data_IF_760005970988
#
_entry.id   IF_760005970988
#
_cell.length_a   1.000
_cell.length_b   1.000
_cell.length_c   1.000
_cell.angle_alpha   90.00
_cell.angle_beta   90.00
_cell.angle_gamma   90.00
#
_symmetry.space_group_name_H-M   'P 1'
#
loop_
_entity.id
_entity.type
_entity.pdbx_description
1 polymer ?
#
# COMPACT_ATOMS: atom_id res chain seq x y z
N UNK A 1 -23.85 40.76 1.71
CA UNK A 1 -23.15 40.56 3.07
C UNK A 1 -23.22 39.64 3.59
N UNK A 2 -22.11 38.54 3.92
CA UNK A 2 -22.56 37.46 4.43
C UNK A 2 -22.91 37.74 5.61
N UNK A 3 -23.67 36.39 6.07
CA UNK A 3 -24.76 36.55 7.22
C UNK A 3 -23.45 36.57 8.26
N UNK A 4 -23.79 37.40 9.60
CA UNK A 4 -23.14 36.47 10.80
C UNK A 4 -22.67 34.86 11.32
N UNK A 5 -23.37 34.42 10.89
CA UNK A 5 -23.23 32.66 11.43
C UNK A 5 -22.53 32.56 10.10
N UNK A 6 -22.45 33.14 8.99
CA UNK A 6 -21.76 32.20 8.02
C UNK A 6 -20.34 33.02 8.23
N UNK A 7 -19.91 34.17 8.44
CA UNK A 7 -18.28 34.36 8.60
C UNK A 7 -17.92 33.79 10.03
N UNK A 8 -18.87 33.68 10.66
CA UNK A 8 -18.70 32.88 12.33
C UNK A 8 -17.93 31.68 11.47
N UNK A 9 -18.54 30.79 10.78
CA UNK A 9 -18.73 29.33 10.48
C UNK A 9 -17.19 29.37 9.93
N UNK A 10 -16.97 30.06 9.06
CA UNK A 10 -15.42 30.17 8.06
C UNK A 10 -14.72 30.51 8.90
N UNK A 11 -14.71 31.44 9.73
CA UNK A 11 -13.23 31.64 10.91
C UNK A 11 -13.12 30.51 11.67
N UNK A 12 -14.18 29.63 12.22
CA UNK A 12 -14.11 28.71 12.92
C UNK A 12 -13.78 27.60 12.36
N UNK A 13 -14.01 27.08 10.57
CA UNK A 13 -13.18 26.16 10.33
C UNK A 13 -11.99 26.56 9.71
N UNK A 14 -11.08 27.60 9.58
CA UNK A 14 -9.80 28.27 8.99
C UNK A 14 -9.17 27.81 10.70
N UNK A 15 -9.39 28.32 11.68
CA UNK A 15 -8.88 28.53 12.85
C UNK A 15 -9.09 27.82 14.38
N UNK A 16 -10.56 27.52 14.56
CA UNK A 16 -11.15 26.91 15.98
C UNK A 16 -10.91 25.52 15.94
N UNK A 17 -11.28 25.32 17.44
CA UNK A 17 -11.05 23.84 17.95
C UNK A 17 -12.53 22.72 17.19
N UNK A 18 -12.21 21.57 17.02
CA UNK A 18 -13.12 20.93 17.30
C UNK A 18 -14.43 21.09 17.82
N UNK A 19 -13.96 21.49 18.72
CA UNK A 19 -15.36 21.43 20.01
C UNK A 19 -16.00 22.81 19.49
N UNK A 20 -15.40 24.23 19.45
CA UNK A 20 -16.33 24.84 19.12
C UNK A 20 -17.03 24.81 17.72
N UNK A 21 -16.43 24.27 16.74
CA UNK A 21 -17.35 23.92 15.78
C UNK A 21 -18.30 23.16 15.90
N UNK A 22 -17.57 21.80 16.64
CA UNK A 22 -19.13 20.80 16.81
C UNK A 22 -20.39 21.66 17.64
N UNK A 23 -19.76 22.71 18.66
CA UNK A 23 -21.21 23.49 19.76
C UNK A 23 -21.40 24.38 18.81
N UNK A 24 -21.16 24.96 17.69
CA UNK A 24 -21.13 25.51 16.71
C UNK A 24 -22.58 25.33 15.56
N UNK A 25 -22.04 24.29 15.43
CA UNK A 25 -23.42 23.47 14.72
C UNK A 25 -24.40 22.68 15.62
N UNK A 26 -23.89 22.86 16.63
CA UNK A 26 -25.20 22.17 17.32
C UNK A 26 -25.92 22.95 17.64
N UNK A 27 -25.69 24.43 17.98
CA UNK A 27 -26.50 25.48 18.28
C UNK A 27 -27.09 25.67 17.31
N UNK A 28 -26.37 25.78 15.53
CA UNK A 28 -27.58 26.43 14.90
C UNK A 28 -28.08 25.20 14.54
N UNK A 29 -28.36 23.94 15.06
CA UNK A 29 -29.85 23.07 14.96
C UNK A 29 -30.51 23.36 16.15
N UNK A 30 -30.42 23.56 17.39
CA UNK A 30 -30.83 24.32 18.72
C UNK A 30 -31.81 25.43 18.48
N UNK A 31 -31.49 26.06 17.12
CA UNK A 31 -32.14 27.91 17.28
C UNK A 31 -33.54 27.66 17.17
N UNK A 32 -34.42 28.08 18.48
CA UNK A 32 -35.49 28.18 19.16
C UNK A 32 -36.40 27.27 18.92
N UNK A 33 -36.42 26.34 19.40
CA UNK A 33 -37.34 24.99 19.74
C UNK A 33 -38.95 26.01 20.18
N UNK A 34 -39.94 25.81 19.20
CA UNK A 34 -41.27 25.95 20.07
C UNK A 34 -41.81 24.45 19.73
N UNK A 35 -42.72 24.30 20.36
CA UNK A 35 -43.19 22.91 20.81
C UNK A 35 -43.67 21.75 19.67
N UNK A 36 -43.56 22.14 18.58
CA UNK A 36 -44.21 21.13 17.27
C UNK A 36 -43.24 21.12 15.98
N UNK A 37 -42.88 19.91 15.72
CA UNK A 37 -42.28 19.75 14.40
C UNK A 37 -41.41 20.25 13.73
N UNK A 38 -40.40 21.49 14.47
CA UNK A 38 -39.29 22.08 13.76
C UNK A 38 -37.80 21.67 13.37
N UNK A 39 -37.86 20.46 13.75
CA UNK A 39 -35.94 19.99 13.33
C UNK A 39 -36.19 20.29 11.80
N UNK A 40 -36.74 19.57 11.40
CA UNK A 40 -36.61 19.60 9.62
C UNK A 40 -36.17 21.14 8.94
N UNK A 41 -36.77 22.01 9.65
CA UNK A 41 -36.62 23.62 9.33
C UNK A 41 -34.79 24.21 9.57
N UNK A 42 -34.57 24.00 11.15
CA UNK A 42 -33.46 23.90 11.25
C UNK A 42 -32.22 23.25 10.70
N UNK A 43 -32.32 21.56 10.66
CA UNK A 43 -31.83 20.95 9.59
C UNK A 43 -31.50 21.76 8.16
N UNK A 44 -32.48 22.01 7.41
CA UNK A 44 -32.27 22.65 6.19
C UNK A 44 -31.74 24.11 6.03
N UNK A 45 -31.65 24.71 7.20
CA UNK A 45 -30.82 26.01 7.48
C UNK A 45 -29.74 25.49 7.66
N UNK A 46 -29.07 24.87 8.19
CA UNK A 46 -28.29 24.36 8.50
C UNK A 46 -27.07 23.50 7.20
N UNK A 47 -27.73 23.32 6.61
CA UNK A 47 -27.58 22.51 4.93
C UNK A 47 -27.47 23.87 4.08
N UNK A 48 -28.27 24.38 3.86
CA UNK A 48 -27.80 26.17 3.10
C UNK A 48 -27.19 26.77 3.99
N UNK A 49 -26.52 26.88 5.51
CA UNK A 49 -25.32 27.91 5.39
C UNK A 49 -24.01 26.92 5.45
N UNK A 50 -23.68 25.78 5.57
CA UNK A 50 -22.86 24.64 5.27
C UNK A 50 -22.10 24.55 3.49
N UNK A 51 -23.42 25.02 2.75
CA UNK A 51 -23.44 24.97 1.25
C UNK A 51 -23.39 26.76 0.89
N UNK A 52 -23.37 27.40 1.99
CA UNK A 52 -23.01 29.09 1.23
C UNK A 52 -21.45 29.28 0.83
N UNK A 53 -21.44 29.81 -0.02
CA UNK A 53 -20.01 30.26 -0.47
C UNK A 53 -19.87 31.82 0.05
N UNK A 54 -18.47 31.74 1.22
CA UNK A 54 -17.95 33.22 1.23
C UNK A 54 -16.87 33.74 0.44
N UNK A 55 -16.48 34.27 -0.59
CA UNK A 55 -15.40 34.61 -1.33
C UNK A 55 -15.24 33.46 -2.45
N UNK A 56 -16.76 33.22 -2.79
CA UNK A 56 -16.74 32.04 -4.28
C UNK A 56 -16.27 30.48 -3.59
N UNK A 57 -16.15 30.54 -2.06
CA UNK A 57 -15.23 28.88 -1.71
C UNK A 57 -16.25 28.89 -0.46
N UNK A 58 -16.70 27.16 -0.43
CA UNK A 58 -17.75 26.64 0.80
C UNK A 58 -16.88 26.79 1.77
N UNK A 59 -17.49 26.37 3.25
CA UNK A 59 -16.86 25.73 4.41
C UNK A 59 -16.00 24.63 4.52
N UNK A 60 -16.30 23.94 3.63
CA UNK A 60 -15.84 22.76 3.04
C UNK A 60 -14.36 22.94 2.80
N UNK A 61 -14.25 23.58 1.63
CA UNK A 61 -13.34 24.01 0.71
C UNK A 61 -12.07 24.87 1.94
N UNK A 62 -12.43 25.45 2.67
CA UNK A 62 -11.21 26.14 3.76
C UNK A 62 -11.08 25.04 4.45
N UNK A 63 -11.80 24.01 5.15
CA UNK A 63 -11.06 23.02 5.59
C UNK A 63 -10.34 21.88 4.81
N UNK A 64 -10.70 21.56 3.94
CA UNK A 64 -9.47 21.37 3.11
C UNK A 64 -8.77 22.17 3.01
N UNK A 65 -8.53 23.07 2.06
CA UNK A 65 -6.81 24.33 2.10
C UNK A 65 -6.25 24.34 3.46
N UNK A 66 -6.57 24.41 4.81
CA UNK A 66 -5.80 23.83 6.04
C UNK A 66 -5.71 22.84 6.39
N UNK A 67 -6.10 21.75 5.98
CA UNK A 67 -5.81 20.14 5.91
C UNK A 67 -6.38 20.00 7.33
N UNK A 68 -7.75 19.96 7.83
CA UNK A 68 -7.88 20.07 9.09
C UNK A 68 -9.13 18.47 8.74
N UNK A 69 -8.85 17.23 8.74
CA UNK A 69 -9.53 15.89 8.35
C UNK A 69 -10.29 15.96 8.73
N UNK A 70 -10.16 16.20 10.12
CA UNK A 70 -11.52 16.06 10.91
C UNK A 70 -12.91 16.88 11.12
N UNK A 71 -12.46 18.00 10.81
CA UNK A 71 -13.81 19.35 10.51
C UNK A 71 -14.30 18.88 8.83
N UNK A 72 -13.11 18.19 7.82
CA UNK A 72 -14.24 18.33 6.87
C UNK A 72 -14.97 17.00 7.00
N UNK A 73 -14.49 15.57 7.98
CA UNK A 73 -15.72 14.79 8.18
C UNK A 73 -16.93 15.43 9.06
N UNK A 74 -16.77 16.09 10.28
CA UNK A 74 -17.66 16.98 10.19
C UNK A 74 -18.61 17.53 9.74
N UNK A 75 -18.23 18.09 8.60
CA UNK A 75 -19.02 18.90 7.89
C UNK A 75 -19.99 17.89 7.03
N UNK A 76 -19.07 16.73 6.63
CA UNK A 76 -19.83 16.52 5.65
C UNK A 76 -21.17 15.22 6.26
N UNK A 77 -21.15 14.66 7.80
CA UNK A 77 -21.34 14.21 8.52
C UNK A 77 -22.70 15.21 8.71
N UNK A 78 -22.41 16.74 8.70
CA UNK A 78 -23.53 17.51 8.75
C UNK A 78 -24.17 18.03 7.39
N UNK A 79 -24.28 17.44 6.14
CA UNK A 79 -24.92 17.89 4.92
C UNK A 79 -24.50 18.23 3.96
N UNK A 80 -22.66 18.87 4.10
CA UNK A 80 -22.19 19.44 3.54
C UNK A 80 -22.58 19.29 2.22
N UNK A 81 -22.52 19.54 0.96
CA UNK A 81 -22.12 19.34 -0.39
C UNK A 81 -20.17 18.67 -0.91
N UNK A 82 -20.17 17.95 -1.37
CA UNK A 82 -19.17 17.04 -1.40
C UNK A 82 -18.30 17.61 -2.59
N UNK A 83 -19.68 17.63 -3.37
CA UNK A 83 -18.61 17.84 -4.95
C UNK A 83 -19.53 19.72 -5.01
N UNK A 84 -19.48 20.59 -4.00
CA UNK A 84 -19.48 21.91 -3.59
C UNK A 84 -18.27 22.53 -4.61
N UNK A 85 -19.04 23.47 -5.85
CA UNK A 85 -18.03 23.87 -6.93
C UNK A 85 -17.36 25.33 -5.93
N UNK A 86 -16.35 25.96 -6.41
CA UNK A 86 -16.49 26.92 -6.00
C UNK A 86 -15.98 28.04 -7.21
N UNK A 87 -15.73 29.45 -7.29
CA UNK A 87 -15.63 30.25 -8.32
C UNK A 87 -14.74 29.46 -9.46
N UNK A 88 -13.60 28.89 -9.08
CA UNK A 88 -12.55 28.11 -10.78
C UNK A 88 -13.65 26.57 -10.78
N UNK A 89 -14.88 26.58 -10.63
CA UNK A 89 -15.40 25.27 -10.52
C UNK A 89 -14.72 24.30 -9.77
N UNK A 90 -13.75 23.97 -9.33
CA UNK A 90 -13.27 23.59 -8.45
C UNK A 90 -14.46 22.71 -7.37
N UNK A 91 -14.10 21.18 -6.86
CA UNK A 91 -14.76 20.89 -5.71
C UNK A 91 -13.36 21.10 -4.70
N UNK A 92 -13.83 20.49 -3.45
CA UNK A 92 -13.35 20.08 -2.09
C UNK A 92 -12.09 19.09 -2.54
N UNK A 93 -12.69 18.41 -3.29
CA UNK A 93 -11.20 17.13 -4.05
C UNK A 93 -9.88 17.59 -4.96
N UNK A 94 -10.56 18.91 -5.40
CA UNK A 94 -9.54 19.54 -6.54
C UNK A 94 -8.48 19.97 -5.30
N UNK A 95 -9.20 21.09 -4.66
CA UNK A 95 -8.10 21.40 -3.54
C UNK A 95 -7.03 20.63 -2.86
N UNK A 96 -7.74 19.57 -2.14
CA UNK A 96 -6.87 18.13 -1.65
C UNK A 96 -5.52 17.82 -2.81
N UNK A 97 -5.91 17.57 -3.77
CA UNK A 97 -5.06 17.03 -4.85
C UNK A 97 -4.13 17.92 -5.31
N UNK A 98 -3.99 19.09 -5.03
CA UNK A 98 -3.97 20.60 -5.92
C UNK A 98 -2.43 21.67 -4.15
N UNK A 99 -1.39 21.52 -4.93
CA UNK A 99 -0.62 22.86 -3.55
C UNK A 99 -1.97 23.95 -3.17
N UNK A 100 -1.62 24.09 -2.17
CA UNK A 100 -0.44 23.76 -0.94
C UNK A 100 -1.04 22.64 -0.19
N UNK A 101 -2.09 21.80 -0.04
CA UNK A 101 -2.74 21.33 0.31
C UNK A 101 -1.83 19.90 0.58
N UNK A 102 -2.54 19.35 -0.94
CA UNK A 102 -1.52 17.54 -0.87
C UNK A 102 -1.81 16.80 0.28
N UNK A 103 -2.78 16.83 0.38
CA UNK A 103 -3.07 15.66 2.16
C UNK A 103 -3.50 14.58 1.55
N UNK A 104 -3.21 13.50 0.90
CA UNK A 104 -3.67 11.92 0.96
C UNK A 104 -4.75 11.48 2.20
N UNK A 105 -4.95 11.99 3.08
CA UNK A 105 -6.06 11.53 4.34
C UNK A 105 -7.27 12.30 4.13
N UNK A 106 -6.77 14.01 3.76
CA UNK A 106 -8.08 14.82 3.39
C UNK A 106 -8.73 14.03 1.64
N UNK A 107 -8.33 13.33 0.80
CA UNK A 107 -8.74 13.46 -0.40
C UNK A 107 -9.08 11.79 -0.13
N UNK A 108 -8.73 10.62 0.94
CA UNK A 108 -9.21 9.57 1.28
C UNK A 108 -10.54 9.60 1.64
N UNK A 109 -10.88 10.91 2.90
CA UNK A 109 -12.36 10.80 3.25
C UNK A 109 -13.06 11.94 2.59
N UNK A 110 -12.77 12.68 1.59
CA UNK A 110 -13.77 12.87 0.78
C UNK A 110 -14.54 11.53 -0.50
N UNK A 111 -13.33 11.43 -0.82
CA UNK A 111 -13.62 10.24 -1.62
C UNK A 111 -14.70 8.93 -0.62
N UNK A 112 -14.23 8.42 0.53
CA UNK A 112 -15.18 7.83 0.94
C UNK A 112 -16.45 8.75 1.17
N UNK A 113 -16.42 9.84 1.68
CA UNK A 113 -18.02 10.60 1.49
C UNK A 113 -18.37 10.43 0.74
N UNK A 114 -18.23 9.67 -0.78
CA UNK A 114 -18.79 9.85 -1.83
C UNK A 114 -18.11 11.64 -3.40
N UNK A 115 -17.48 12.05 -2.76
CA UNK A 115 -16.40 12.68 -3.94
C UNK A 115 -16.46 12.13 -5.27
N UNK A 116 -17.03 13.01 -6.18
CA UNK A 116 -16.43 12.84 -7.65
C UNK A 116 -15.46 12.81 -8.30
N UNK A 117 -14.77 11.75 -9.12
CA UNK A 117 -13.61 12.20 -9.60
C UNK A 117 -13.65 12.85 -10.93
N UNK A 118 -14.78 12.72 -11.10
CA UNK A 118 -14.91 12.81 -12.99
C UNK A 118 -15.75 14.63 -13.07
N UNK A 119 -15.48 15.38 -11.86
CA UNK A 119 -16.30 16.58 -12.28
C UNK A 119 -14.76 17.61 -12.68
N UNK A 120 -15.58 17.93 -13.46
CA UNK A 120 -14.47 19.64 -14.46
C UNK A 120 -14.57 20.41 -14.05
N UNK A 121 -13.28 21.18 -13.57
CA UNK A 121 -12.93 22.87 -13.39
C UNK A 121 -13.37 23.47 -14.22
N UNK A 122 -13.07 24.78 -14.56
CA UNK A 122 -12.83 25.81 -15.38
C UNK A 122 -12.45 25.19 -16.91
N UNK A 123 -10.97 24.63 -16.37
CA UNK A 123 -9.90 24.29 -16.98
C UNK A 123 -10.00 23.00 -18.21
N UNK A 124 -11.08 22.59 -17.91
CA UNK A 124 -11.91 20.89 -17.93
C UNK A 124 -11.00 19.72 -17.58
N UNK A 125 -10.11 20.33 -16.34
CA UNK A 125 -9.23 19.06 -15.67
C UNK A 125 -10.14 18.54 -14.49
N UNK A 126 -9.75 17.40 -14.59
CA UNK A 126 -10.70 16.56 -13.18
C UNK A 126 -9.66 16.68 -11.77
N UNK A 127 -10.06 16.30 -11.03
CA UNK A 127 -9.25 16.37 -9.71
C UNK A 127 -8.06 15.41 -9.44
N UNK A 128 -8.21 14.17 -10.58
CA UNK A 128 -7.19 13.01 -10.53
C UNK A 128 -6.25 14.10 -11.73
N UNK A 129 -6.37 14.93 -12.88
CA UNK A 129 -5.62 15.50 -13.69
C UNK A 129 -4.62 16.45 -13.00
N UNK A 130 -4.89 16.99 -11.74
CA UNK A 130 -4.48 17.71 -11.05
C UNK A 130 -3.65 17.18 -9.41
N UNK A 131 -3.26 15.72 -10.08
CA UNK A 131 -2.05 15.39 -9.03
C UNK A 131 -1.02 15.15 -9.27
N UNK A 132 -0.05 15.75 -8.48
CA UNK A 132 1.34 15.93 -8.66
C UNK A 132 2.15 14.63 -8.74
N UNK A 133 3.22 14.50 -9.84
CA UNK A 133 3.83 12.98 -9.06
C UNK A 133 4.09 12.78 -8.30
N UNK A 134 4.56 13.86 -7.17
CA UNK A 134 4.81 13.29 -5.66
C UNK A 134 4.07 12.63 -4.98
N UNK A 135 2.47 13.24 -4.89
CA UNK A 135 1.52 12.38 -4.62
C UNK A 135 0.99 11.10 -5.23
N UNK A 136 1.18 10.53 -6.42
CA UNK A 136 1.38 9.85 -7.20
C UNK A 136 2.40 8.49 -6.79
N UNK A 137 3.45 8.67 -6.33
CA UNK A 137 4.36 8.22 -5.74
C UNK A 137 4.19 7.62 -3.98
N UNK A 138 3.37 8.77 -3.59
CA UNK A 138 3.22 8.96 -2.04
C UNK A 138 2.36 7.75 -2.20
N UNK A 139 0.85 7.90 -3.20
CA UNK A 139 0.22 6.69 -2.79
C UNK A 139 0.71 5.83 -3.12
N UNK A 140 1.03 5.47 -4.09
CA UNK A 140 1.77 4.07 -4.83
C UNK A 140 2.52 3.83 -3.79
N UNK A 141 3.28 4.70 -2.67
CA UNK A 141 4.46 3.99 -1.21
C UNK A 141 3.30 3.68 -0.58
N UNK A 142 2.41 4.41 -0.20
CA UNK A 142 1.39 4.07 0.94
C UNK A 142 0.26 3.27 0.38
N UNK A 143 0.07 3.04 -0.76
CA UNK A 143 -1.15 1.94 -1.16
C UNK A 143 -0.32 0.64 -1.08
N UNK A 144 0.44 0.62 -1.28
CA UNK A 144 1.99 -1.00 -0.60
C UNK A 144 1.58 -0.95 0.83
N UNK A 145 1.13 -0.26 1.69
CA UNK A 145 1.39 -0.40 3.36
C UNK A 145 -0.46 -0.66 4.03
N UNK A 146 -1.43 -0.68 3.10
CA UNK A 146 -2.77 -1.13 3.76
C UNK A 146 -3.81 -2.23 3.15
N UNK A 147 -3.45 -3.33 2.37
CA UNK A 147 -4.08 -4.56 2.15
C UNK A 147 -3.33 -5.75 2.86
N UNK A 148 -3.82 -5.91 3.82
CA UNK A 148 -3.68 -7.01 4.84
C UNK A 148 -4.06 -8.36 3.77
N UNK A 149 -3.21 -8.57 3.04
CA UNK A 149 -3.25 -9.98 2.93
C UNK A 149 -2.64 -11.03 3.60
N UNK A 150 -4.10 -12.17 3.87
CA UNK A 150 -3.80 -13.06 4.59
C UNK A 150 -3.73 -14.16 3.51
N UNK A 151 -2.29 -15.42 4.05
CA UNK A 151 -2.12 -16.48 3.30
C UNK A 151 -2.69 -16.99 3.50
N UNK A 152 -3.00 -18.12 2.75
CA UNK A 152 -4.06 -19.48 2.98
C UNK A 152 -3.14 -20.32 1.63
N UNK A 153 -2.95 -21.87 2.58
CA UNK A 153 -2.08 -22.54 1.54
C UNK A 153 -2.82 -24.16 1.82
N UNK A 154 -2.67 -25.04 0.62
CA UNK A 154 -3.52 -26.43 0.59
C UNK A 154 -2.53 -26.81 -0.58
N UNK A 155 -3.15 -28.31 -0.61
CA UNK A 155 -2.85 -28.94 -1.59
C UNK A 155 -1.61 -29.94 -1.42
N UNK A 156 -0.16 -30.75 -1.72
CA UNK A 156 0.53 -31.45 -1.27
C UNK A 156 1.36 -30.91 0.14
N UNK A 157 1.92 -31.44 1.10
CA UNK A 157 2.72 -31.20 2.06
C UNK A 157 4.02 -32.16 2.33
N UNK A 158 3.84 -33.06 1.21
CA UNK A 158 5.31 -33.97 1.66
C UNK A 158 6.99 -33.22 1.74
N UNK A 159 6.78 -32.15 1.05
CA UNK A 159 8.13 -31.38 1.03
C UNK A 159 8.45 -30.29 2.23
N UNK A 160 6.87 -30.03 2.84
CA UNK A 160 6.70 -29.09 3.87
C UNK A 160 6.78 -27.74 3.20
N UNK A 161 6.28 -27.66 1.42
CA UNK A 161 6.14 -26.70 1.30
C UNK A 161 4.95 -25.30 1.34
N UNK A 162 4.11 -25.99 2.59
CA UNK A 162 2.80 -25.47 2.86
C UNK A 162 2.93 -25.02 3.95
N UNK A 163 3.87 -25.04 4.55
CA UNK A 163 4.47 -24.21 5.86
C UNK A 163 3.48 -24.02 7.19
N UNK A 164 2.85 -25.16 7.24
CA UNK A 164 2.04 -25.32 8.24
C UNK A 164 2.30 -26.72 9.19
N UNK A 165 2.22 -27.03 10.23
CA UNK A 165 2.62 -28.13 11.49
C UNK A 165 2.40 -29.72 10.58
N UNK A 166 3.19 -30.58 10.71
CA UNK A 166 3.85 -31.79 10.37
C UNK A 166 2.40 -32.70 10.11
N UNK A 167 1.63 -32.07 10.62
CA UNK A 167 0.15 -32.99 10.27
C UNK A 167 -0.21 -32.99 9.28
N UNK A 168 -0.04 -32.12 8.34
CA UNK A 168 -0.13 -31.53 7.17
C UNK A 168 0.43 -31.82 5.97
N UNK A 169 0.41 -33.72 5.62
CA UNK A 169 1.21 -33.99 4.50
C UNK A 169 0.14 -33.75 3.00
N UNK A 170 -0.93 -33.42 3.73
CA UNK A 170 -1.53 -32.78 2.02
C UNK A 170 -3.02 -32.31 2.58
N UNK A 171 -3.55 -31.18 1.63
CA UNK A 171 -4.85 -30.19 2.35
C UNK A 171 -5.50 -30.01 1.18
N UNK A 172 -6.69 -31.09 1.17
CA UNK A 172 -7.41 -30.66 0.06
C UNK A 172 -8.39 -29.11 0.18
N UNK A 173 -8.91 -28.74 1.07
CA UNK A 173 -9.29 -27.50 1.69
C UNK A 173 -8.21 -26.03 2.18
N UNK A 174 -8.46 -25.03 1.91
CA UNK A 174 -7.71 -23.77 1.61
C UNK A 174 -7.83 -23.46 3.64
N UNK A 175 -6.65 -23.16 3.91
CA UNK A 175 -6.44 -23.18 5.30
C UNK A 175 -5.54 -22.20 6.00
N UNK A 176 -5.81 -21.21 6.30
CA UNK A 176 -4.78 -20.00 6.93
C UNK A 176 -3.35 -20.16 7.69
N UNK A 177 -2.29 -19.60 7.09
CA UNK A 177 -0.92 -20.11 7.46
C UNK A 177 -0.82 -18.87 8.73
N UNK A 178 -0.63 -19.39 9.86
CA UNK A 178 -0.68 -18.58 11.18
C UNK A 178 0.89 -17.71 11.50
N UNK A 179 1.39 -18.50 11.19
CA UNK A 179 2.98 -18.18 11.36
C UNK A 179 3.46 -16.97 10.86
N UNK A 180 2.99 -16.31 9.03
CA UNK A 180 3.15 -14.90 8.65
C UNK A 180 2.56 -13.95 9.53
N UNK A 181 3.41 -13.12 9.14
CA UNK A 181 3.21 -11.46 9.21
C UNK A 181 1.43 -11.34 8.55
N UNK A 182 1.43 -9.96 9.13
CA UNK A 182 0.17 -9.91 8.74
C UNK A 182 0.49 -8.58 7.60
N UNK A 183 -0.29 -8.68 6.30
CA UNK A 183 0.10 -7.96 5.39
C UNK A 183 1.11 -8.69 4.50
N UNK A 184 0.71 -9.88 4.21
CA UNK A 184 1.52 -10.73 2.49
C UNK A 184 1.44 -10.10 1.33
N UNK A 185 2.25 -9.58 0.91
CA UNK A 185 1.99 -9.11 -0.13
C UNK A 185 2.15 -9.90 -1.41
N UNK A 186 2.96 -11.07 -1.42
CA UNK A 186 3.53 -11.72 -2.85
C UNK A 186 3.72 -12.98 -1.93
N UNK A 187 3.09 -14.51 -3.09
CA UNK A 187 3.53 -15.87 -2.92
C UNK A 187 4.40 -16.22 -4.14
N UNK A 188 4.94 -16.97 -4.13
CA UNK A 188 5.93 -17.68 -5.07
C UNK A 188 6.45 -19.03 -4.36
N UNK A 189 5.80 -19.89 -5.45
CA UNK A 189 5.61 -21.40 -4.96
C UNK A 189 6.48 -22.53 -6.07
N UNK A 190 7.46 -23.32 -5.75
CA UNK A 190 8.31 -24.38 -6.36
C UNK A 190 7.45 -25.41 -5.81
N UNK A 191 8.14 -26.62 -6.82
CA UNK A 191 7.52 -28.00 -6.20
C UNK A 191 8.06 -28.34 -4.78
N UNK A 192 9.36 -27.98 -4.64
CA UNK A 192 9.88 -27.93 -2.92
C UNK A 192 10.06 -27.36 -2.34
N UNK A 193 9.92 -25.90 -2.52
CA UNK A 193 9.54 -25.00 -1.43
C UNK A 193 8.45 -24.03 -1.55
N UNK A 194 8.74 -22.76 -1.07
CA UNK A 194 7.18 -21.98 -1.18
C UNK A 194 8.15 -20.35 -0.29
N UNK A 195 7.80 -19.16 -0.86
CA UNK A 195 8.06 -17.88 -0.66
C UNK A 195 7.37 -16.95 -0.21
N UNK A 196 7.11 -16.30 0.49
CA UNK A 196 6.13 -15.44 0.95
C UNK A 196 6.80 -14.01 1.38
N UNK A 197 6.74 -13.30 0.77
CA UNK A 197 6.89 -11.36 0.66
C UNK A 197 6.23 -10.53 1.46
N UNK A 198 6.51 -9.94 2.63
CA UNK A 198 5.68 -9.30 3.76
C UNK A 198 5.11 -8.00 2.89
N UNK A 199 4.63 -7.12 3.38
CA UNK A 199 4.71 -5.86 3.18
C UNK A 199 5.72 -4.76 3.60
N UNK A 200 6.78 -4.90 4.50
CA UNK A 200 7.52 -4.61 4.98
C UNK A 200 9.05 -5.04 3.90
N UNK A 201 8.88 -5.87 2.73
CA UNK A 201 9.85 -6.63 1.89
C UNK A 201 10.38 -7.40 2.49
N UNK A 202 10.09 -8.09 3.55
CA UNK A 202 10.24 -8.90 4.72
C UNK A 202 10.31 -10.70 3.92
N UNK A 203 11.35 -11.45 3.23
CA UNK A 203 11.00 -12.55 2.79
C UNK A 203 11.03 -13.79 3.82
N UNK A 204 10.34 -14.59 3.38
CA UNK A 204 9.47 -15.98 4.68
C UNK A 204 10.16 -17.14 3.50
N UNK A 205 10.57 -18.09 4.06
CA UNK A 205 10.74 -19.20 3.31
C UNK A 205 10.20 -20.80 4.18
N UNK A 206 9.26 -21.90 3.56
CA UNK A 206 9.77 -23.34 3.85
C UNK A 206 9.43 -24.10 3.15
N UNK A 207 9.31 -25.32 3.11
CA UNK A 207 9.79 -26.42 2.34
C UNK A 207 11.54 -27.64 2.52
N UNK A 208 11.98 -27.94 1.21
CA UNK A 208 12.41 -28.81 1.35
C UNK A 208 13.96 -27.80 1.67
N UNK A 209 15.13 -28.02 2.34
CA UNK A 209 16.27 -27.57 2.38
C UNK A 209 17.19 -27.71 1.76
N UNK A 210 16.99 -29.11 1.34
CA UNK A 210 18.56 -29.63 0.81
C UNK A 210 18.88 -28.70 -0.75
N UNK A 211 20.20 -28.34 -0.71
CA UNK A 211 20.68 -27.19 -1.81
C UNK A 211 20.58 -26.07 -1.09
N UNK A 212 20.25 -25.95 0.04
CA UNK A 212 20.25 -24.29 0.54
C UNK A 212 18.82 -23.29 -0.14
N UNK A 213 18.38 -23.80 -0.57
CA UNK A 213 17.22 -23.19 -1.46
C UNK A 213 16.19 -22.35 -0.68
N UNK A 214 16.71 -22.65 0.97
CA UNK A 214 15.43 -21.73 1.83
C UNK A 214 16.43 -20.40 2.01
N UNK A 215 17.54 -20.89 2.11
CA UNK A 215 18.53 -19.28 2.31
C UNK A 215 18.60 -19.25 3.87
N UNK A 216 18.84 -19.57 5.17
CA UNK A 216 19.11 -19.79 6.14
C UNK A 216 20.31 -19.81 6.51
N UNK A 217 21.38 -20.23 5.43
CA UNK A 217 22.42 -20.16 6.28
C UNK A 217 22.75 -22.41 6.25
N UNK A 218 21.98 -22.75 6.38
CA UNK A 218 22.06 -24.62 6.14
C UNK A 218 20.77 -25.17 5.75
N UNK A 219 20.86 -26.71 4.96
CA UNK A 219 20.17 -27.15 4.62
C UNK A 219 18.83 -28.03 4.96
N UNK A 220 18.39 -27.50 6.72
CA UNK A 220 17.71 -28.03 6.94
C UNK A 220 16.22 -27.98 5.82
N UNK A 221 15.46 -28.82 6.34
CA UNK A 221 13.88 -28.39 5.91
C UNK A 221 13.50 -27.76 6.76
N UNK A 222 12.10 -26.91 6.59
CA UNK A 222 11.41 -26.50 7.45
C UNK A 222 9.97 -26.41 7.56
N UNK A 223 9.31 -27.26 8.05
CA UNK A 223 7.86 -27.21 8.37
C UNK A 223 7.06 -25.93 8.44
N UNK A 224 7.57 -25.14 8.93
CA UNK A 224 6.94 -23.71 8.92
C UNK A 224 7.83 -22.59 8.21
N UNK A 225 6.96 -21.42 7.93
CA UNK A 225 7.59 -20.51 7.36
C UNK A 225 8.69 -19.68 8.53
N UNK A 226 9.64 -19.17 8.17
CA UNK A 226 10.80 -18.59 9.04
C UNK A 226 11.65 -17.32 7.81
N UNK A 227 11.84 -16.37 8.59
CA UNK A 227 12.02 -15.05 8.09
C UNK A 227 13.52 -15.69 8.05
N UNK A 228 13.83 -14.89 6.43
CA UNK A 228 15.34 -14.78 6.48
C UNK A 228 16.00 -13.74 6.96
N UNK A 229 16.89 -14.36 8.31
CA UNK A 229 17.64 -13.29 8.82
C UNK A 229 18.66 -11.75 8.03
N UNK A 230 19.59 -12.92 7.40
CA UNK A 230 20.37 -12.39 6.45
C UNK A 230 19.79 -11.12 5.66
N UNK A 231 18.62 -11.37 5.59
CA UNK A 231 17.75 -10.27 4.33
C UNK A 231 17.24 -8.61 5.21
N UNK A 232 17.54 -9.45 6.53
CA UNK A 232 16.47 -8.14 7.57
C UNK A 232 16.25 -6.75 7.15
N UNK A 233 17.67 -6.08 6.49
CA UNK A 233 18.05 -4.92 6.05
C UNK A 233 17.50 -4.69 4.81
N UNK A 234 16.76 -5.63 4.22
CA UNK A 234 16.91 -5.53 2.70
C UNK A 234 15.21 -5.47 2.46
N UNK A 235 14.68 -4.47 1.80
CA UNK A 235 13.20 -4.69 1.51
C UNK A 235 13.05 -5.35 -0.24
N UNK A 236 12.31 -6.28 0.19
CA UNK A 236 12.23 -7.32 -1.19
C UNK A 236 11.06 -6.70 -1.95
N UNK A 237 11.36 -6.82 -3.09
CA UNK A 237 9.45 -6.44 -3.64
C UNK A 237 9.19 -7.47 -4.56
N UNK A 238 10.26 -8.59 -5.30
CA UNK A 238 9.83 -9.81 -5.90
C UNK A 238 11.08 -10.62 -6.03
N UNK A 239 9.90 -12.10 -5.53
CA UNK A 239 10.83 -13.18 -5.74
C UNK A 239 10.76 -14.15 -7.54
N UNK A 240 11.97 -14.85 -7.73
CA UNK A 240 11.30 -15.77 -8.32
C UNK A 240 11.96 -17.27 -7.63
N UNK A 241 11.16 -18.03 -8.06
CA UNK A 241 11.57 -19.02 -7.13
C UNK A 241 11.43 -20.37 -8.39
N UNK A 242 12.48 -21.50 -8.12
CA UNK A 242 12.71 -22.08 -9.00
C UNK A 242 12.62 -23.91 -7.99
N UNK A 243 12.87 -25.15 -8.27
CA UNK A 243 13.11 -26.36 -7.31
C UNK A 243 14.29 -26.09 -6.80
N UNK A 244 15.53 -25.55 -7.61
CA UNK A 244 16.62 -25.70 -6.99
C UNK A 244 17.43 -24.38 -6.20
N UNK A 245 16.78 -23.42 -6.84
CA UNK A 245 17.62 -22.26 -6.33
C UNK A 245 16.62 -20.81 -6.54
N UNK A 246 16.49 -19.49 -5.65
CA UNK A 246 16.00 -18.78 -5.79
C UNK A 246 16.32 -17.03 -5.70
N UNK A 247 15.62 -16.50 -6.43
CA UNK A 247 16.36 -15.66 -6.85
C UNK A 247 15.27 -14.33 -6.09
N UNK A 248 15.60 -13.00 -5.39
CA UNK A 248 15.35 -11.67 -4.90
C UNK A 248 15.96 -10.78 -5.66
N UNK A 249 14.71 -9.88 -6.27
CA UNK A 249 15.12 -8.65 -6.38
C UNK A 249 14.22 -7.35 -5.32
N UNK A 250 15.75 -6.86 -4.30
CA UNK A 250 15.14 -5.89 -3.62
C UNK A 250 14.51 -4.54 -4.14
N UNK A 251 13.91 -3.64 -3.59
CA UNK A 251 13.91 -2.28 -4.02
C UNK A 251 15.57 -1.32 -4.42
N UNK A 252 14.86 -0.38 -5.67
CA UNK A 252 16.24 -0.77 -6.18
C UNK A 252 16.65 -1.19 -7.38
N UNK A 253 16.50 -2.12 -7.21
CA UNK A 253 16.75 -3.39 -8.14
C UNK A 253 17.88 -4.45 -8.12
N UNK A 254 18.49 -4.38 -7.19
CA UNK A 254 19.13 -5.02 -6.35
C UNK A 254 18.84 -6.41 -6.38
N UNK A 255 19.91 -7.18 -7.03
CA UNK A 255 19.82 -9.01 -7.01
C UNK A 255 20.23 -9.70 -6.18
N UNK A 256 19.60 -10.61 -5.75
CA UNK A 256 20.81 -11.41 -4.31
C UNK A 256 19.75 -12.85 -5.11
N UNK A 257 20.51 -13.95 -4.67
CA UNK A 257 20.36 -15.33 -5.08
C UNK A 257 21.34 -16.50 -4.12
N UNK A 258 20.75 -17.44 -4.11
CA UNK A 258 20.98 -18.40 -3.16
C UNK A 258 19.72 -19.80 -3.69
N UNK A 259 20.82 -20.54 -2.59
CA UNK A 259 20.32 -22.57 -3.29
C UNK A 259 21.43 -22.97 -4.21
N UNK A 260 21.29 -24.42 -5.22
CA UNK A 260 21.82 -24.27 -6.17
C UNK A 260 23.01 -23.80 -7.38
N UNK A 261 23.95 -23.77 -7.16
CA UNK A 261 24.87 -23.34 -8.10
C UNK A 261 25.61 -24.24 -9.31
N UNK A 262 25.39 -25.12 -9.59
CA UNK A 262 25.67 -26.35 -10.19
C UNK A 262 26.36 -26.09 -11.60
N UNK A 263 25.40 -24.98 -12.11
CA UNK A 263 25.38 -24.98 -13.70
C UNK A 263 25.83 -23.36 -13.43
N UNK A 264 26.42 -22.69 -12.21
CA UNK A 264 26.12 -21.18 -12.18
C UNK A 264 24.72 -20.09 -12.29
N UNK A 265 23.55 -21.17 -12.25
CA UNK A 265 22.61 -20.05 -11.86
C UNK A 265 22.28 -18.92 -11.23
N UNK A 266 23.42 -19.11 -9.95
CA UNK A 266 22.59 -18.22 -9.32
C UNK A 266 24.07 -16.55 -9.46
N UNK A 267 24.56 -16.41 -11.00
CA UNK A 267 25.10 -15.52 -11.86
C UNK A 267 26.08 -14.72 -10.46
N UNK A 268 26.69 -15.49 -9.65
CA UNK A 268 27.53 -14.46 -8.43
C UNK A 268 29.13 -15.14 -8.66
N UNK A 269 29.22 -15.57 -9.63
CA UNK A 269 30.65 -15.74 -10.50
C UNK A 269 31.04 -17.36 -9.74
N UNK A 270 32.24 -18.05 -10.04
CA UNK A 270 32.90 -19.41 -9.13
C UNK A 270 33.65 -18.86 -8.07
N UNK A 271 32.25 -19.50 -7.18
CA UNK A 271 33.32 -19.85 -6.07
C UNK A 271 34.46 -20.89 -6.14
N UNK A 272 35.80 -20.63 -5.00
CA UNK A 272 36.72 -21.46 -5.04
C UNK A 272 36.30 -22.72 -3.99
N UNK A 273 35.21 -23.70 -4.97
CA UNK A 273 34.93 -24.94 -4.60
C UNK A 273 36.09 -25.85 -4.66
N UNK A 274 36.27 -26.68 -3.31
CA UNK A 274 37.42 -27.22 -3.51
C UNK A 274 36.44 -28.23 -4.38
N UNK A 275 37.32 -29.60 -4.74
CA UNK A 275 36.59 -30.47 -6.12
C UNK A 275 35.85 -31.35 -5.91
N UNK A 276 35.20 -31.55 -4.45
CA UNK A 276 34.48 -32.32 -3.84
C UNK A 276 33.57 -31.42 -3.32
N UNK A 277 33.30 -30.00 -3.08
CA UNK A 277 32.10 -29.03 -2.61
C UNK A 277 31.26 -29.19 -3.53
N UNK A 278 30.00 -29.43 -3.77
CA UNK A 278 28.95 -29.08 -3.94
C UNK A 278 28.80 -27.11 -4.19
N UNK A 279 28.74 -26.63 -4.87
CA UNK A 279 28.63 -25.45 -5.65
C UNK A 279 27.09 -24.84 -5.03
N UNK A 280 26.84 -24.50 -3.80
CA UNK A 280 25.44 -24.15 -3.53
C UNK A 280 25.82 -22.81 -2.45
N UNK A 281 24.63 -21.82 -2.90
CA UNK A 281 25.01 -20.85 -1.27
C UNK A 281 23.76 -21.02 -0.61
N UNK A 282 24.04 -21.12 0.32
CA UNK A 282 23.33 -21.51 1.70
C UNK A 282 22.53 -20.00 2.06
N UNK A 283 23.43 -18.73 1.78
CA UNK A 283 22.25 -17.23 2.38
C UNK A 283 22.15 -17.26 1.18
N UNK A 284 21.36 -15.65 1.12
CA UNK A 284 21.46 -14.63 -0.12
C UNK A 284 22.38 -13.80 -0.20
N UNK A 285 23.12 -14.38 -1.34
CA UNK A 285 24.25 -13.26 -2.21
C UNK A 285 24.11 -12.08 -3.06
N UNK A 286 24.10 -11.12 -2.73
CA UNK A 286 23.98 -10.26 -3.97
C UNK A 286 25.33 -10.26 -4.56
N UNK A 287 24.23 -10.11 -6.21
CA UNK A 287 25.32 -9.93 -7.65
C UNK A 287 25.32 -8.68 -7.55
N UNK A 288 27.09 -8.56 -7.35
CA UNK A 288 27.69 -7.64 -7.82
C UNK A 288 27.85 -6.75 -9.04
N UNK A 289 27.77 -7.66 -10.04
CA UNK A 289 27.61 -7.40 -11.45
C UNK A 289 26.69 -6.28 -11.68
N UNK A 290 25.56 -6.93 -11.42
CA UNK A 290 24.19 -6.06 -11.40
C UNK A 290 24.05 -5.09 -10.73
N UNK A 291 25.29 -4.21 -10.23
CA UNK A 291 24.89 -3.67 -9.05
C UNK A 291 24.67 -1.81 -9.45
N UNK A 292 24.57 -1.37 -10.79
CA UNK A 292 24.72 -0.56 -11.92
C UNK A 292 23.28 -0.53 -12.64
N UNK A 293 22.43 -2.13 -12.25
CA UNK A 293 21.88 -1.83 -13.39
C UNK A 293 19.95 -1.94 -12.51
N UNK A 294 19.28 -1.76 -12.97
CA UNK A 294 17.85 -1.52 -12.07
C UNK A 294 16.50 -2.72 -12.99
N UNK A 295 16.97 -4.11 -11.87
CA UNK A 295 16.43 -5.15 -12.12
C UNK A 295 14.47 -4.89 -12.18
N UNK A 296 14.22 -5.10 -12.86
CA UNK A 296 12.50 -5.29 -12.33
C UNK A 296 11.67 -6.34 -12.88
N UNK A 297 12.56 -7.47 -13.45
CA UNK A 297 11.53 -9.15 -13.23
C UNK A 297 12.81 -10.01 -13.28
N UNK A 298 12.77 -10.92 -12.99
CA UNK A 298 13.00 -12.31 -12.67
C UNK A 298 11.82 -13.59 -12.76
N UNK A 299 12.97 -14.73 -14.01
CA UNK A 299 12.25 -15.70 -13.63
C UNK A 299 13.40 -16.85 -13.47
N UNK A 300 13.14 -17.69 -12.88
CA UNK A 300 13.90 -19.16 -12.51
C UNK A 300 13.77 -20.56 -12.43
N UNK A 301 14.22 -20.78 -13.91
CA UNK A 301 13.91 -22.34 -14.32
C UNK A 301 15.16 -23.10 -13.47
N UNK A 302 14.83 -24.96 -14.18
CA UNK A 302 15.62 -25.90 -13.15
C UNK A 302 16.78 -25.27 -13.13
N UNK A 303 17.18 -25.03 -14.11
CA UNK A 303 19.09 -24.86 -14.11
C UNK A 303 19.51 -23.11 -14.75
N UNK A 304 18.60 -22.36 -14.86
CA UNK A 304 19.22 -21.36 -15.41
C UNK A 304 17.84 -19.98 -15.24
N UNK A 305 18.71 -18.73 -14.78
CA UNK A 305 17.92 -17.39 -14.56
C UNK A 305 17.81 -16.71 -15.30
N UNK A 306 16.43 -15.75 -15.85
CA UNK A 306 16.37 -14.26 -16.54
C UNK A 306 15.94 -13.57 -16.04
N UNK A 307 16.52 -12.37 -15.94
CA UNK A 307 16.49 -11.22 -15.31
C UNK A 307 16.05 -10.23 -16.76
N UNK A 308 15.53 -9.42 -16.74
CA UNK A 308 14.51 -7.91 -17.11
C UNK A 308 15.00 -6.71 -16.51
N UNK A 309 15.77 -5.70 -17.35
CA UNK A 309 16.07 -4.71 -16.68
C UNK A 309 15.36 -3.65 -17.03
N UNK A 310 14.90 -2.34 -16.05
CA UNK A 310 14.15 -1.10 -16.98
C UNK A 310 13.98 -0.74 -17.93
N UNK A 311 15.07 -1.13 -18.53
CA UNK A 311 15.67 -0.16 -20.24
C UNK A 311 14.96 -1.25 -20.83
N UNK A 312 14.29 -2.44 -20.64
CA UNK A 312 14.05 -3.41 -21.16
C UNK A 312 15.52 -4.83 -21.78
N UNK A 313 16.13 -4.58 -21.59
CA UNK A 313 17.30 -5.38 -21.87
C UNK A 313 17.01 -6.78 -21.06
N UNK A 314 17.62 -7.74 -21.58
CA UNK A 314 17.59 -9.02 -21.04
C UNK A 314 18.95 -9.70 -20.43
N UNK A 315 18.74 -9.88 -19.41
CA UNK A 315 20.02 -10.83 -19.31
C UNK A 315 19.91 -12.11 -18.56
N UNK A 316 20.71 -13.26 -19.22
CA UNK A 316 20.79 -14.79 -18.96
C UNK A 316 21.98 -15.00 -18.54
#
# INVERSE_FOLDING_TARGET
>A
MASTAQAQLFKLTKTGSFSSISSFLQQQKNGKSGPDGKNSNAEKRLVLLLNSQLEGITALHAAVKYKRTEIVALLLENGANVDGKDWESKTALHHALQPPCQDIRVACELLRCGASIDVRDKNGMTPLDLLSHRMLMEYIASSHDSNMGQCFAWGAGNNYQLGQTAACLSKKKASKVEELPTGVRSVCTSKLHSVVVGCQGEVWTSGFGTGGRLGHGEEKSLALFQRISSLEKVRVSLVAVSDNHTIAIADRGAVFAWGSNKFGQLGIGQQAAGPNEEEVSLTPKRLTELRKQCIIAAAAAATHTVLVQDNGSLWT
#
